data_IF_801814146083
#
_entry.id   IF_801814146083
#
_cell.length_a   1.000
_cell.length_b   1.000
_cell.length_c   1.000
_cell.angle_alpha   90.00
_cell.angle_beta   90.00
_cell.angle_gamma   90.00
#
_symmetry.space_group_name_H-M   'P 1'
#
loop_
_entity.id
_entity.type
_entity.pdbx_description
1 polymer ?
#
# COMPACT_ATOMS: atom_id res chain seq x y z
N UNK A 1 -4.33 6.84 -18.37
CA UNK A 1 -3.76 5.38 -18.95
C UNK A 1 -2.92 4.79 -18.25
N UNK A 2 -3.39 3.71 -17.95
CA UNK A 2 -2.79 2.92 -17.27
C UNK A 2 -1.30 1.90 -17.16
N UNK A 3 -1.09 1.93 -16.02
CA UNK A 3 0.42 1.27 -15.62
C UNK A 3 0.46 -0.14 -15.59
N UNK A 4 0.52 -1.06 -16.56
CA UNK A 4 0.96 -2.32 -16.18
C UNK A 4 2.52 -2.62 -15.55
N UNK A 5 2.46 -2.99 -14.57
CA UNK A 5 4.12 -3.65 -13.75
C UNK A 5 4.67 -4.67 -14.37
N UNK A 6 5.63 -5.14 -14.96
CA UNK A 6 6.07 -6.66 -15.73
C UNK A 6 7.82 -6.25 -14.99
N UNK A 7 7.72 -7.68 -14.51
CA UNK A 7 9.36 -8.49 -14.52
C UNK A 7 9.83 -8.25 -15.63
N UNK A 8 11.09 -7.99 -16.27
CA UNK A 8 11.70 -7.96 -17.59
C UNK A 8 12.38 -9.42 -17.71
N UNK A 9 12.69 -10.14 -17.07
CA UNK A 9 13.01 -11.76 -17.18
C UNK A 9 12.20 -12.72 -17.40
N UNK A 10 10.71 -12.58 -17.09
CA UNK A 10 9.81 -13.29 -16.70
C UNK A 10 8.91 -12.78 -16.20
N UNK A 11 7.72 -12.33 -17.70
CA UNK A 11 7.09 -11.39 -17.23
C UNK A 11 5.53 -11.64 -16.38
N UNK A 12 5.57 -13.10 -15.55
CA UNK A 12 4.38 -13.63 -15.27
C UNK A 12 5.05 -14.17 -14.02
N UNK A 13 6.12 -13.39 -13.21
CA UNK A 13 6.53 -14.05 -12.26
C UNK A 13 6.89 -12.30 -11.25
N UNK A 14 6.16 -12.11 -10.80
CA UNK A 14 6.00 -10.72 -9.87
C UNK A 14 5.54 -11.14 -8.25
N UNK A 15 6.80 -10.19 -7.81
CA UNK A 15 6.43 -9.96 -5.85
C UNK A 15 6.24 -9.25 -5.77
N UNK A 16 4.80 -8.34 -5.13
CA UNK A 16 4.69 -7.30 -4.52
C UNK A 16 4.86 -7.86 -2.84
N UNK A 17 5.61 -7.06 -2.21
CA UNK A 17 5.62 -6.58 -0.83
C UNK A 17 5.57 -4.98 -0.60
N UNK A 18 4.17 -4.99 0.19
CA UNK A 18 4.30 -3.62 0.75
C UNK A 18 4.15 -3.72 2.75
N UNK A 19 5.31 -3.01 2.56
CA UNK A 19 5.23 -3.27 4.19
C UNK A 19 5.21 -1.56 5.55
N UNK A 20 5.17 -1.39 6.28
CA UNK A 20 5.38 -0.35 7.04
C UNK A 20 4.82 -0.29 8.92
N UNK A 21 5.50 0.13 9.23
CA UNK A 21 5.43 0.49 10.73
C UNK A 21 4.04 1.50 11.24
N UNK A 22 3.07 0.33 11.74
CA UNK A 22 1.93 1.15 12.27
C UNK A 22 2.38 1.04 13.63
N UNK A 23 1.81 2.94 14.11
CA UNK A 23 1.98 3.63 15.34
C UNK A 23 0.32 4.50 15.65
N UNK A 24 0.29 3.61 17.05
CA UNK A 24 -1.16 4.92 18.41
C UNK A 24 -0.48 5.18 19.04
N UNK A 25 -0.95 5.91 19.75
CA UNK A 25 -0.60 6.26 20.98
C UNK A 25 -2.20 5.86 22.28
N UNK A 26 -3.34 6.28 21.23
CA UNK A 26 -4.52 6.17 21.87
C UNK A 26 -4.72 4.78 22.52
N UNK A 27 -4.82 4.63 23.72
CA UNK A 27 -5.35 3.31 24.15
C UNK A 27 -6.72 2.78 24.05
N UNK A 28 -7.47 3.19 23.44
CA UNK A 28 -8.68 2.93 22.83
C UNK A 28 -8.72 1.85 21.19
N UNK A 29 -7.33 2.57 20.68
CA UNK A 29 -7.37 1.31 19.26
C UNK A 29 -6.88 0.21 19.87
N UNK A 30 -7.81 -0.80 19.34
CA UNK A 30 -7.74 -2.39 19.42
C UNK A 30 -8.21 -2.98 17.95
N UNK A 31 -7.83 -4.08 18.21
CA UNK A 31 -8.35 -5.09 16.80
C UNK A 31 -7.54 -4.78 15.50
N UNK A 32 -6.39 -4.41 15.95
CA UNK A 32 -5.85 -3.56 14.35
C UNK A 32 -5.14 -4.48 13.21
N UNK A 33 -5.69 -4.80 12.55
CA UNK A 33 -5.91 -5.69 10.63
C UNK A 33 -5.89 -4.99 9.63
N UNK A 34 -4.29 -5.28 8.95
CA UNK A 34 -4.08 -4.96 7.80
C UNK A 34 -4.81 -5.70 6.83
N UNK A 35 -4.82 -5.38 5.27
CA UNK A 35 -5.02 -5.96 4.00
C UNK A 35 -4.09 -5.48 3.21
N UNK A 36 -3.86 -5.77 2.14
CA UNK A 36 -3.67 -5.46 0.50
C UNK A 36 -4.84 -5.46 -0.63
N UNK A 37 -5.26 -4.96 -0.66
CA UNK A 37 -6.41 -4.89 -1.85
C UNK A 37 -5.91 -3.62 -2.84
N UNK A 38 -6.90 -4.41 -4.01
CA UNK A 38 -7.10 -3.48 -5.19
C UNK A 38 -8.37 -3.08 -5.35
N UNK A 39 -9.05 -2.73 -6.66
CA UNK A 39 -10.51 -2.56 -7.17
C UNK A 39 -11.38 -3.85 -7.12
N UNK A 40 -10.36 -5.09 -7.50
CA UNK A 40 -11.14 -6.38 -7.25
C UNK A 40 -11.51 -6.76 -5.84
N UNK A 41 -10.57 -6.54 -5.01
CA UNK A 41 -10.83 -7.41 -3.55
C UNK A 41 -9.53 -7.22 -2.51
N UNK A 42 -9.50 -8.58 -1.91
CA UNK A 42 -8.66 -8.45 -0.99
C UNK A 42 -7.61 -9.30 -1.59
N UNK A 43 -6.25 -8.69 -1.59
CA UNK A 43 -5.00 -9.60 -2.17
C UNK A 43 -4.12 -9.88 -0.56
N UNK A 44 -4.44 -9.26 -0.20
CA UNK A 44 -3.35 -10.66 1.16
C UNK A 44 -4.04 -9.45 2.38
N UNK A 45 -4.36 -10.66 3.49
CA UNK A 45 -4.36 -10.44 4.94
C UNK A 45 -6.18 -11.03 5.05
N UNK A 46 -6.11 -10.20 6.42
CA UNK A 46 -6.21 -10.29 7.25
C UNK A 46 -4.82 -10.58 7.62
N UNK A 47 -4.07 -9.18 7.64
CA UNK A 47 -2.97 -9.28 9.38
C UNK A 47 -3.03 -8.74 10.20
N UNK A 48 -3.31 -9.54 11.59
CA UNK A 48 -3.48 -8.76 13.09
C UNK A 48 -1.70 -7.75 12.80
N UNK A 49 -1.79 -6.23 13.34
CA UNK A 49 -0.98 -5.39 13.54
C UNK A 49 -0.51 -5.42 14.93
N UNK A 50 0.85 -5.26 15.22
CA UNK A 50 1.91 -5.15 16.37
C UNK A 50 2.07 -3.39 16.50
N UNK A 51 1.56 -3.03 17.62
CA UNK A 51 2.05 -1.30 18.03
C UNK A 51 4.04 -1.52 17.83
N UNK A 52 4.36 -0.45 16.98
CA UNK A 52 5.08 -0.22 16.62
C UNK A 52 6.11 -1.24 16.06
N UNK A 53 5.11 -2.06 15.49
CA UNK A 53 6.21 -3.30 14.72
C UNK A 53 6.02 -3.08 13.12
N UNK A 54 7.00 -3.60 12.07
CA UNK A 54 7.09 -3.12 10.86
C UNK A 54 5.71 -4.97 10.46
N UNK A 55 4.74 -4.80 9.63
CA UNK A 55 4.27 -5.53 9.09
C UNK A 55 4.51 -5.71 7.45
N UNK A 56 4.31 -6.87 7.07
CA UNK A 56 4.20 -6.83 5.65
C UNK A 56 3.28 -7.93 4.97
N UNK A 57 2.69 -7.61 3.85
CA UNK A 57 1.72 -7.88 2.85
C UNK A 57 1.84 -8.30 1.48
N UNK A 58 1.70 -9.15 1.06
CA UNK A 58 2.65 -9.93 -0.12
C UNK A 58 2.00 -10.50 -0.99
N UNK A 59 1.95 -10.30 -2.40
CA UNK A 59 1.21 -10.83 -3.05
C UNK A 59 2.16 -11.26 -4.40
N UNK A 60 1.78 -12.53 -4.19
CA UNK A 60 2.44 -13.27 -5.80
C UNK A 60 1.52 -12.49 -6.58
N UNK A 61 2.24 -12.74 -8.16
CA UNK A 61 0.87 -12.86 -9.36
C UNK A 61 1.06 -12.93 -10.40
N UNK A 62 0.71 -13.88 -11.39
CA UNK A 62 1.11 -14.67 -12.61
C UNK A 62 1.01 -14.00 -13.67
N UNK A 63 0.52 -12.15 -13.62
CA UNK A 63 0.55 -11.39 -14.81
C UNK A 63 -0.46 -10.27 -14.26
N UNK A 64 0.29 -8.60 -15.01
CA UNK A 64 0.05 -7.77 -14.75
C UNK A 64 -0.96 -7.30 -13.04
N UNK A 65 -0.45 -6.65 -12.64
CA UNK A 65 -0.28 -5.84 -11.30
C UNK A 65 -0.65 -4.25 -11.58
N UNK A 66 -1.85 -3.46 -11.87
CA UNK A 66 -1.81 -1.81 -11.89
C UNK A 66 -1.29 -1.66 -10.10
N UNK A 67 0.21 -1.79 -10.33
CA UNK A 67 0.59 -1.36 -8.48
C UNK A 67 -0.14 0.40 -7.90
N UNK A 68 -0.89 1.40 -9.18
CA UNK A 68 -0.93 2.77 -8.94
C UNK A 68 -2.70 2.47 -8.25
N UNK A 69 -3.16 1.39 -8.44
CA UNK A 69 -3.98 0.63 -7.40
C UNK A 69 -4.24 0.13 -6.96
N UNK A 70 -2.70 -0.39 -5.97
CA UNK A 70 -2.70 -1.11 -4.34
C UNK A 70 -3.14 0.53 -3.56
N UNK A 71 -3.95 -0.31 -2.66
CA UNK A 71 -3.93 0.10 -1.08
C UNK A 71 -3.75 -1.19 0.00
N UNK A 72 -3.40 -0.31 1.08
CA UNK A 72 -3.28 -1.32 2.37
C UNK A 72 -4.35 -0.51 2.98
N UNK A 73 -5.28 -1.50 3.50
CA UNK A 73 -6.59 -0.92 4.19
C UNK A 73 -6.37 -1.70 5.46
N UNK A 74 -6.13 -0.67 6.52
CA UNK A 74 -6.37 -0.80 8.26
C UNK A 74 -7.34 -0.78 8.90
N UNK A 75 -7.77 -1.70 9.74
CA UNK A 75 -9.01 -1.47 10.13
C UNK A 75 -8.66 -2.02 11.69
N UNK A 76 -9.31 -0.65 12.57
CA UNK A 76 -9.26 -0.99 14.27
C UNK A 76 -10.35 -0.63 14.95
N UNK A 77 -10.64 -0.81 15.80
CA UNK A 77 -11.71 -0.30 16.71
C UNK A 77 -11.18 0.67 17.52
N UNK A 78 -12.00 1.46 17.57
CA UNK A 78 -11.52 2.52 18.89
C UNK A 78 -12.93 2.93 20.32
N UNK A 79 -13.28 2.77 20.81
CA UNK A 79 -14.11 2.66 21.84
C UNK A 79 -15.51 2.30 21.34
N UNK A 80 -15.10 0.91 20.94
CA UNK A 80 -16.42 -0.15 19.72
C UNK A 80 -16.69 0.43 18.75
N UNK A 81 -16.04 1.18 18.48
CA UNK A 81 -16.37 2.05 17.03
C UNK A 81 -15.55 0.75 15.64
N UNK A 82 -15.94 0.84 14.77
CA UNK A 82 -15.16 0.49 13.61
C UNK A 82 -14.65 1.70 13.09
N UNK A 83 -13.33 1.61 12.55
CA UNK A 83 -12.75 2.60 12.14
C UNK A 83 -11.80 1.72 10.91
N UNK A 84 -11.51 2.42 9.60
CA UNK A 84 -10.57 2.35 9.02
C UNK A 84 -10.01 2.80 7.88
N UNK A 85 -8.55 3.12 8.03
CA UNK A 85 -7.50 3.90 7.00
C UNK A 85 -7.34 2.88 6.01
N UNK A 86 -7.20 4.12 4.88
CA UNK A 86 -6.36 3.74 3.53
C UNK A 86 -5.01 4.53 2.99
N UNK A 87 -4.40 3.37 2.44
CA UNK A 87 -3.15 3.88 2.36
C UNK A 87 -2.46 3.12 0.98
N UNK A 88 -2.72 4.98 0.15
CA UNK A 88 -1.99 4.44 -1.26
C UNK A 88 -0.88 4.42 -1.22
N UNK A 89 -0.03 3.00 -2.27
CA UNK A 89 1.13 2.79 -2.77
C UNK A 89 1.89 4.42 -3.22
N UNK A 90 2.86 4.65 -2.86
CA UNK A 90 3.18 6.30 -3.31
C UNK A 90 3.71 6.16 -4.31
N UNK A 91 3.56 6.96 -5.57
CA UNK A 91 4.69 7.22 -6.59
C UNK A 91 5.92 7.15 -6.43
N UNK A 92 6.76 7.43 -5.06
CA UNK A 92 7.65 6.99 -5.03
C UNK A 92 8.51 5.88 -4.67
N UNK A 93 7.70 5.29 -4.31
CA UNK A 93 7.97 3.52 -4.15
C UNK A 93 7.86 2.79 -5.87
N UNK A 94 7.58 3.73 -6.81
CA UNK A 94 7.23 2.72 -8.01
C UNK A 94 8.55 3.94 -8.79
N UNK A 95 9.03 4.66 -8.55
CA UNK A 95 10.08 5.37 -9.09
C UNK A 95 11.36 4.77 -8.46
N UNK A 96 11.13 3.95 -8.36
CA UNK A 96 12.71 3.29 -7.09
C UNK A 96 14.05 2.90 -8.54
N UNK A 97 14.99 4.14 -7.50
CA UNK A 97 16.28 4.43 -8.73
C UNK A 97 17.20 4.03 -9.11
N UNK A 98 17.06 2.39 -8.45
CA UNK A 98 17.79 1.05 -9.23
C UNK A 98 17.37 0.19 -10.38
N UNK A 99 16.24 0.39 -10.92
CA UNK A 99 15.42 -0.54 -12.35
C UNK A 99 16.30 0.57 -13.30
N UNK A 100 16.46 0.51 -14.60
CA UNK A 100 16.33 0.95 -15.70
C UNK A 100 14.96 0.96 -16.20
N UNK A 101 14.48 1.26 -15.49
CA UNK A 101 13.01 1.57 -16.81
C UNK A 101 12.82 1.53 -17.87
N UNK A 102 12.53 0.59 -18.43
CA UNK A 102 12.37 0.56 -19.97
C UNK A 102 10.66 0.67 -20.07
N UNK A 103 10.40 1.74 -20.44
CA UNK A 103 8.95 1.88 -20.51
C UNK A 103 8.29 1.89 -21.95
N UNK A 104 7.78 0.84 -22.03
CA UNK A 104 6.97 0.39 -23.78
C UNK A 104 5.58 0.86 -23.51
N UNK A 105 5.64 2.47 -24.12
CA UNK A 105 3.83 3.34 -24.16
C UNK A 105 3.68 2.41 -25.45
N UNK A 106 2.11 2.63 -25.64
CA UNK A 106 0.97 2.29 -26.83
C UNK A 106 0.17 2.99 -26.71
N UNK A 107 -0.48 3.48 -27.57
CA UNK A 107 -1.55 4.99 -27.41
C UNK A 107 -2.35 4.28 -26.29
N UNK A 108 -2.61 3.72 -24.91
CA UNK A 108 -3.30 3.78 -24.20
C UNK A 108 -3.24 3.02 -22.83
N UNK A 109 -1.96 2.20 -23.17
CA UNK A 109 -1.31 1.67 -21.51
C UNK A 109 0.24 2.15 -21.62
N UNK A 110 0.97 2.35 -20.67
CA UNK A 110 2.18 2.27 -20.41
C UNK A 110 3.05 1.01 -19.61
N UNK A 111 3.76 0.11 -20.33
CA UNK A 111 4.12 -0.84 -19.81
C UNK A 111 5.40 -0.65 -19.17
N UNK A 112 5.66 -0.77 -17.91
CA UNK A 112 6.55 -0.64 -16.84
C UNK A 112 7.41 -1.75 -16.63
N UNK A 113 8.59 -2.32 -16.99
CA UNK A 113 9.48 -3.62 -16.81
C UNK A 113 10.70 -3.15 -15.55
N UNK A 114 10.56 -3.65 -14.44
CA UNK A 114 11.87 -4.02 -13.73
C UNK A 114 13.01 -4.77 -13.78
N UNK A 115 13.70 -4.37 -13.67
CA UNK A 115 15.14 -5.26 -13.75
C UNK A 115 14.97 -6.33 -12.21
N UNK A 116 13.99 -6.83 -11.33
CA UNK A 116 13.80 -7.25 -10.07
C UNK A 116 11.95 -7.89 -10.21
N UNK A 117 12.43 -8.96 -9.81
CA UNK A 117 11.37 -9.90 -9.43
C UNK A 117 10.43 -9.82 -8.17
N UNK A 118 11.37 -8.53 -6.94
CA UNK A 118 10.62 -8.44 -5.72
C UNK A 118 10.18 -7.11 -5.91
N UNK A 119 9.00 -6.19 -5.85
CA UNK A 119 8.76 -4.82 -5.75
C UNK A 119 8.32 -5.11 -4.18
N UNK A 120 9.82 -4.02 -3.75
CA UNK A 120 9.07 -3.38 -2.21
C UNK A 120 8.70 -2.21 -2.11
N UNK A 121 7.87 -2.24 -1.58
CA UNK A 121 7.41 -0.49 -0.86
C UNK A 121 7.17 -0.57 0.68
N UNK A 122 7.85 0.30 1.05
CA UNK A 122 8.13 0.81 2.79
C UNK A 122 7.01 1.95 2.27
N UNK A 123 6.01 1.87 3.41
CA UNK A 123 4.40 2.77 3.62
C UNK A 123 5.13 3.71 4.89
N UNK A 124 6.09 3.36 5.34
CA UNK A 124 6.71 3.98 6.09
C UNK A 124 6.47 3.96 7.93
N UNK A 125 5.99 5.44 8.96
CA UNK A 125 5.16 4.99 9.61
C UNK A 125 3.65 5.29 9.72
N UNK A 126 2.72 4.91 10.13
CA UNK A 126 1.05 5.09 9.35
C UNK A 126 0.83 5.02 10.96
N UNK A 127 0.34 6.36 11.10
CA UNK A 127 -0.57 7.20 12.31
C UNK A 127 -1.69 6.62 12.49
N UNK A 128 -2.45 5.98 13.52
CA UNK A 128 -3.68 5.55 13.66
C UNK A 128 -4.24 6.56 14.71
N UNK A 129 -5.33 7.42 14.34
CA UNK A 129 -6.20 8.40 15.02
C UNK A 129 -7.25 7.95 15.87
N UNK A 130 -7.60 8.60 17.09
CA UNK A 130 -8.96 8.77 16.71
C UNK A 130 -9.77 9.68 15.84
N UNK A 131 -11.26 9.40 15.56
CA UNK A 131 -11.76 10.36 14.54
C UNK A 131 -11.60 11.72 14.48
N UNK A 132 -11.70 12.25 15.83
CA UNK A 132 -11.58 13.48 16.36
C UNK A 132 -10.86 14.73 16.10
N UNK A 133 -9.44 13.77 15.49
CA UNK A 133 -8.58 15.09 15.21
C UNK A 133 -8.39 14.87 13.67
N UNK A 134 -8.82 13.89 12.46
CA UNK A 134 -8.91 14.17 11.41
C UNK A 134 -9.22 15.78 10.21
N UNK A 135 -10.09 16.11 11.55
CA UNK A 135 -11.02 17.36 10.14
C UNK A 135 -10.28 18.70 10.85
N UNK A 136 -9.36 18.83 12.36
CA UNK A 136 -9.80 20.05 12.80
C UNK A 136 -7.99 21.34 12.29
N UNK A 137 -7.38 20.46 11.01
CA UNK A 137 -6.53 21.36 10.24
C UNK A 137 -6.98 22.11 9.07
N UNK A 138 -8.10 22.09 9.29
CA UNK A 138 -8.59 23.14 8.09
C UNK A 138 -9.67 24.34 8.39
N UNK A 139 -9.29 25.15 9.54
CA UNK A 139 -10.09 26.02 10.35
C UNK A 139 -9.08 26.99 11.28
N UNK A 140 -8.28 27.62 10.95
CA UNK A 140 -7.87 28.99 11.08
C UNK A 140 -6.79 29.39 9.51
N UNK A 141 -6.63 30.71 8.88
CA UNK A 141 -6.95 31.71 9.57
C UNK A 141 -8.15 32.80 8.58
N UNK A 142 -8.97 33.47 9.27
CA UNK A 142 -9.18 35.07 9.34
C UNK A 142 -7.93 35.70 9.19
#
# INVERSE_FOLDING_TARGET
MDRIYKNKFNEEHFFVNVFGTPRWDDPCIKDVKATLRDKKGVLDGPKNLTKNREFHLYKYKSSNILIDELFVKIKYKCNDEDKALKKKIPQSCIQNKEGKEMSIKTSDKVTVYFDTELFNCNLGDIRLKPVDKQNISKTKMQ
#
